data_IF_221248157997
#
_entry.id   IF_221248157997
#
_cell.length_a   1.000
_cell.length_b   1.000
_cell.length_c   1.000
_cell.angle_alpha   90.00
_cell.angle_beta   90.00
_cell.angle_gamma   90.00
#
_symmetry.space_group_name_H-M   'P 1'
#
loop_
_entity.id
_entity.type
_entity.pdbx_description
1 polymer ?
#
# COMPACT_ATOMS: atom_id res chain seq x y z
N UNK A 1 -9.69 3.88 -43.28
CA UNK A 1 -9.78 3.22 -42.64
C UNK A 1 -9.61 3.63 -40.79
N UNK A 2 -10.65 4.18 -40.40
CA UNK A 2 -9.78 4.61 -38.51
C UNK A 2 -9.44 3.17 -38.05
N UNK A 3 -8.13 3.15 -37.60
CA UNK A 3 -7.84 2.08 -37.13
C UNK A 3 -8.23 2.37 -35.55
N UNK A 4 -9.46 0.97 -35.45
CA UNK A 4 -10.15 1.38 -34.11
C UNK A 4 -9.42 0.76 -33.25
N UNK A 5 -8.67 2.54 -32.28
CA UNK A 5 -7.63 2.65 -31.32
C UNK A 5 -7.74 1.82 -29.90
N UNK A 6 -6.76 1.21 -29.79
CA UNK A 6 -6.88 0.49 -28.75
C UNK A 6 -6.74 1.98 -27.50
N UNK A 7 -7.92 1.00 -26.85
CA UNK A 7 -7.97 1.47 -25.71
C UNK A 7 -7.75 0.53 -24.42
N UNK A 8 -6.74 0.99 -23.38
CA UNK A 8 -6.22 0.82 -22.68
C UNK A 8 -7.03 0.38 -21.72
N UNK A 9 -7.26 -0.50 -20.90
CA UNK A 9 -8.00 -1.13 -19.67
C UNK A 9 -7.49 -0.61 -18.59
N UNK A 10 -8.05 -0.31 -17.25
CA UNK A 10 -7.47 0.18 -16.47
C UNK A 10 -7.88 -0.98 -15.19
N UNK A 11 -6.79 -1.68 -14.39
CA UNK A 11 -6.80 -2.63 -13.39
C UNK A 11 -6.42 -1.87 -11.78
N UNK A 12 -7.15 -2.32 -11.23
CA UNK A 12 -6.99 -1.19 -10.20
C UNK A 12 -6.59 -2.56 -9.22
N UNK A 13 -5.38 -3.07 -8.61
CA UNK A 13 -5.20 -3.94 -7.64
C UNK A 13 -4.98 -3.08 -5.89
N UNK A 14 -6.37 -3.88 -5.34
CA UNK A 14 -6.27 -2.66 -3.64
C UNK A 14 -5.23 -4.21 -3.28
N UNK A 15 -4.76 -3.34 -2.12
CA UNK A 15 -4.02 -4.64 -1.43
C UNK A 15 -4.13 -4.31 -0.06
N UNK A 16 -4.19 -4.91 1.01
CA UNK A 16 -3.99 -4.90 2.53
C UNK A 16 -2.16 -4.61 2.65
N UNK A 17 -2.13 -3.93 3.67
CA UNK A 17 -0.73 -4.59 3.87
C UNK A 17 -0.50 -5.89 4.73
N UNK A 18 0.55 -6.38 5.32
CA UNK A 18 0.74 -7.84 5.57
C UNK A 18 0.73 -7.29 7.23
N UNK A 19 1.02 -8.45 8.09
CA UNK A 19 0.70 -8.58 9.49
C UNK A 19 1.37 -7.11 10.20
N UNK A 20 1.10 -6.86 11.03
CA UNK A 20 2.09 -5.51 11.85
C UNK A 20 1.49 -6.04 13.34
N UNK A 21 2.50 -5.14 14.35
CA UNK A 21 2.59 -5.52 15.18
C UNK A 21 1.05 -5.07 16.14
N UNK A 22 -0.17 -4.23 15.66
CA UNK A 22 -1.08 -3.81 16.04
C UNK A 22 -2.45 -5.08 15.59
N UNK A 23 -1.96 -5.59 14.65
CA UNK A 23 -2.96 -6.26 14.24
C UNK A 23 -2.58 -7.75 14.27
N UNK A 24 -1.56 -8.39 15.10
CA UNK A 24 -0.99 -9.19 15.49
C UNK A 24 -1.89 -9.88 15.95
N UNK A 25 -2.02 -11.19 15.90
CA UNK A 25 -3.10 -12.23 16.65
C UNK A 25 -2.23 -13.33 17.32
N UNK A 26 -2.07 -13.38 18.48
CA UNK A 26 -1.06 -14.11 19.66
C UNK A 26 -2.09 -15.84 19.07
N UNK A 27 -3.18 -15.66 19.35
CA UNK A 27 -3.88 -16.76 19.10
C UNK A 27 -4.12 -17.53 17.82
N UNK A 28 -3.14 -17.18 16.89
CA UNK A 28 -2.62 -17.76 15.77
C UNK A 28 -1.75 -18.54 16.20
N UNK A 29 -0.46 -17.64 16.82
CA UNK A 29 1.01 -17.37 16.47
C UNK A 29 1.98 -17.34 18.06
N UNK A 30 1.16 -18.17 19.06
CA UNK A 30 1.94 -18.46 20.10
C UNK A 30 3.34 -19.64 19.30
N UNK A 31 4.68 -19.23 20.07
CA UNK A 31 5.96 -19.87 19.55
C UNK A 31 5.92 -21.49 20.18
N UNK A 32 4.33 -21.76 20.21
CA UNK A 32 3.78 -23.26 19.84
C UNK A 32 2.27 -23.20 20.13
N UNK A 33 1.80 -23.80 18.93
CA UNK A 33 0.21 -23.90 18.77
C UNK A 33 -0.92 -25.19 19.54
N UNK A 34 0.23 -25.87 19.87
CA UNK A 34 -0.22 -26.76 20.83
C UNK A 34 -0.14 -26.73 22.47
N UNK A 35 0.79 -25.60 22.93
CA UNK A 35 0.87 -24.86 24.01
C UNK A 35 -0.65 -23.85 24.60
N UNK A 36 -1.04 -23.23 23.67
CA UNK A 36 -2.02 -21.86 23.67
C UNK A 36 -3.26 -22.46 23.99
N UNK A 37 -3.73 -21.35 24.63
CA UNK A 37 -4.89 -21.34 25.47
C UNK A 37 -5.42 -20.05 25.46
N UNK A 38 -6.51 -19.67 24.79
CA UNK A 38 -7.37 -18.20 24.11
C UNK A 38 -7.42 -17.58 25.66
N UNK A 39 -7.94 -18.25 26.55
CA UNK A 39 -8.27 -17.71 27.68
C UNK A 39 -6.99 -17.14 28.43
N UNK A 40 -5.51 -17.33 28.32
CA UNK A 40 -4.89 -17.02 28.64
C UNK A 40 -4.05 -15.78 28.11
N UNK A 41 -4.95 -15.79 26.94
CA UNK A 41 -4.70 -14.18 26.05
C UNK A 41 -4.67 -12.85 27.06
N UNK A 42 -3.79 -11.94 27.25
CA UNK A 42 -3.76 -10.99 28.33
C UNK A 42 -5.11 -9.81 27.55
N UNK A 43 -5.87 -9.24 28.18
CA UNK A 43 -7.03 -8.89 27.45
C UNK A 43 -6.03 -7.17 27.42
N UNK A 44 -5.30 -6.98 28.47
CA UNK A 44 -4.78 -5.49 28.14
C UNK A 44 -3.85 -5.50 27.43
N UNK A 45 -3.30 -6.67 26.26
CA UNK A 45 -2.29 -6.73 25.46
C UNK A 45 -2.84 -6.14 24.20
N UNK A 46 -4.35 -6.30 23.75
CA UNK A 46 -5.10 -5.81 22.47
C UNK A 46 -5.24 -4.06 22.70
N UNK A 47 -4.95 -3.86 23.95
CA UNK A 47 -5.48 -2.42 24.26
C UNK A 47 -3.90 -1.68 23.86
N UNK A 48 -2.45 -2.51 24.12
CA UNK A 48 -1.28 -1.96 24.03
C UNK A 48 -0.58 -2.14 22.82
N UNK A 49 -1.00 -2.81 21.99
CA UNK A 49 -0.66 -3.31 20.92
C UNK A 49 -1.74 -2.12 19.73
N UNK A 50 -2.90 -1.48 19.91
CA UNK A 50 -3.24 -0.48 19.54
C UNK A 50 -2.96 1.18 19.81
N UNK A 51 -1.80 1.00 21.24
CA UNK A 51 -1.19 2.34 21.73
C UNK A 51 -0.11 2.28 20.65
N UNK A 52 0.52 0.87 20.07
CA UNK A 52 1.77 1.12 18.97
C UNK A 52 1.84 2.43 17.81
N UNK A 53 2.24 3.12 17.97
CA UNK A 53 2.26 4.35 17.30
C UNK A 53 2.97 3.45 15.75
N UNK A 54 2.64 4.42 14.71
CA UNK A 54 2.75 3.26 13.63
C UNK A 54 3.50 2.37 13.48
N UNK A 55 2.75 1.11 13.74
CA UNK A 55 3.25 0.08 14.07
C UNK A 55 4.00 -0.30 12.39
N UNK A 56 4.72 -1.33 12.44
CA UNK A 56 5.85 -1.95 11.25
C UNK A 56 5.18 -3.45 11.20
N UNK A 57 5.54 -4.35 10.33
CA UNK A 57 5.25 -5.48 9.93
C UNK A 57 6.13 -6.32 11.02
N UNK A 58 5.24 -7.50 11.28
CA UNK A 58 6.02 -8.72 12.28
C UNK A 58 6.64 -9.39 10.94
N UNK A 59 8.04 -10.42 11.38
CA UNK A 59 8.66 -11.02 10.80
C UNK A 59 7.22 -12.13 9.92
N UNK A 60 6.33 -12.71 10.72
CA UNK A 60 5.36 -12.85 9.56
C UNK A 60 4.73 -12.12 8.32
N UNK A 61 4.26 -11.05 8.98
CA UNK A 61 4.12 -10.00 7.78
C UNK A 61 4.77 -9.17 7.13
N UNK A 62 5.88 -9.45 6.89
CA UNK A 62 7.05 -9.36 6.40
C UNK A 62 6.94 -10.57 5.36
N UNK A 63 6.90 -11.85 5.63
CA UNK A 63 7.13 -13.00 4.97
C UNK A 63 5.66 -12.94 4.03
N UNK A 64 4.30 -12.65 4.79
CA UNK A 64 3.01 -12.54 4.02
C UNK A 64 3.30 -11.50 2.93
N UNK A 65 4.30 -10.62 2.61
CA UNK A 65 4.69 -9.21 1.61
C UNK A 65 5.67 -9.83 0.80
N UNK A 66 6.36 -10.52 1.07
CA UNK A 66 7.69 -11.17 0.24
C UNK A 66 6.73 -12.27 -0.62
N UNK A 67 5.44 -13.25 -0.08
CA UNK A 67 4.75 -14.02 -0.80
C UNK A 67 4.17 -13.28 -1.69
N UNK A 68 3.09 -12.09 -1.43
CA UNK A 68 2.61 -11.47 -2.28
C UNK A 68 3.10 -11.25 -3.61
N UNK A 69 4.78 -11.09 -3.37
CA UNK A 69 5.38 -10.77 -4.44
C UNK A 69 5.88 -11.77 -5.62
N UNK A 70 5.36 -12.93 -5.26
CA UNK A 70 5.38 -14.35 -6.07
C UNK A 70 4.01 -14.75 -6.45
N UNK A 71 3.04 -14.36 -5.74
CA UNK A 71 1.75 -14.34 -5.80
C UNK A 71 1.27 -13.62 -7.13
N UNK A 72 1.41 -11.89 -6.99
CA UNK A 72 1.19 -10.94 -7.44
C UNK A 72 1.37 -11.37 -9.34
N UNK A 73 0.69 -11.47 -10.30
CA UNK A 73 0.94 -12.10 -11.71
C UNK A 73 0.85 -11.14 -12.55
N UNK A 74 0.99 -9.52 -12.05
CA UNK A 74 0.41 -8.29 -12.89
C UNK A 74 1.98 -7.76 -12.67
N UNK A 75 2.99 -8.32 -12.30
CA UNK A 75 4.27 -7.50 -11.41
C UNK A 75 5.10 -6.61 -12.71
N UNK A 76 5.07 -7.30 -13.89
CA UNK A 76 5.67 -6.79 -15.42
C UNK A 76 5.13 -5.71 -16.26
N UNK A 77 3.59 -5.92 -15.54
CA UNK A 77 2.56 -4.74 -16.28
C UNK A 77 2.61 -3.57 -15.22
N UNK A 78 3.18 -3.64 -13.94
CA UNK A 78 2.26 -2.63 -12.92
C UNK A 78 3.21 -0.87 -13.11
N UNK A 79 2.26 -0.26 -13.70
CA UNK A 79 2.87 1.20 -14.05
C UNK A 79 3.08 2.00 -12.47
N UNK A 80 2.20 1.75 -12.24
CA UNK A 80 1.72 2.78 -10.60
C UNK A 80 1.64 2.12 -9.27
N UNK A 81 1.95 2.54 -8.25
CA UNK A 81 2.53 2.43 -6.89
C UNK A 81 1.57 3.02 -6.11
N UNK A 82 0.67 3.14 -5.76
CA UNK A 82 -0.05 4.39 -4.85
C UNK A 82 -0.19 3.20 -3.25
N UNK A 83 0.62 4.14 -2.19
CA UNK A 83 0.66 3.60 -0.97
C UNK A 83 0.48 4.66 -0.40
N UNK A 84 -0.23 4.09 0.88
CA UNK A 84 -0.19 4.55 2.06
C UNK A 84 1.43 5.04 3.03
N UNK A 85 1.30 5.85 3.51
CA UNK A 85 2.88 6.70 4.34
C UNK A 85 2.62 5.99 5.24
N UNK A 86 2.20 5.01 6.01
CA UNK A 86 2.35 4.85 7.25
C UNK A 86 3.12 3.50 7.13
N UNK A 87 4.05 2.86 7.93
CA UNK A 87 5.32 2.21 8.23
C UNK A 87 4.97 0.63 7.58
N UNK A 88 4.11 0.02 7.78
CA UNK A 88 3.56 -1.52 7.60
C UNK A 88 2.90 -1.39 5.95
N UNK A 89 2.80 -0.34 5.61
CA UNK A 89 2.21 -0.25 4.60
C UNK A 89 2.87 0.26 3.63
N UNK A 90 4.41 0.97 3.72
CA UNK A 90 5.49 0.92 2.91
C UNK A 90 6.35 -0.15 2.91
N UNK A 91 6.44 -1.06 4.16
CA UNK A 91 7.40 -2.00 4.05
C UNK A 91 6.90 -3.02 3.23
N UNK A 92 5.24 -3.24 3.05
CA UNK A 92 4.66 -4.07 2.58
C UNK A 92 4.70 -3.66 0.96
N UNK A 93 4.52 -2.44 0.47
CA UNK A 93 4.68 -2.12 -1.09
C UNK A 93 6.15 -2.48 -1.32
N UNK A 94 7.15 -2.34 -0.80
CA UNK A 94 8.61 -2.09 -1.16
C UNK A 94 8.87 -3.94 -0.27
N UNK A 95 8.63 -4.90 0.51
CA UNK A 95 8.83 -5.94 -0.26
C UNK A 95 8.67 -6.58 -1.18
N UNK A 96 7.10 -6.38 -1.81
CA UNK A 96 6.05 -7.10 -2.68
C UNK A 96 6.49 -6.57 -3.99
N UNK A 97 6.57 -4.88 -4.03
CA UNK A 97 6.68 -4.71 -5.42
C UNK A 97 7.69 -4.29 -5.67
N UNK A 98 9.08 -4.64 -4.71
CA UNK A 98 10.39 -4.23 -5.34
C UNK A 98 11.15 -4.43 -6.65
N UNK A 99 10.75 -5.76 -7.62
CA UNK A 99 11.06 -5.62 -8.87
C UNK A 99 10.40 -4.30 -9.53
N UNK A 100 8.97 -4.22 -9.37
CA UNK A 100 8.75 -3.12 -10.09
C UNK A 100 9.16 -1.58 -9.75
N UNK A 101 9.65 -1.22 -8.04
CA UNK A 101 10.52 -0.42 -8.26
C UNK A 101 11.77 -0.18 -8.79
N UNK A 102 12.39 -1.31 -8.67
CA UNK A 102 13.79 -1.33 -9.28
C UNK A 102 13.68 -1.30 -11.01
N UNK A 103 12.67 -1.48 -11.24
CA UNK A 103 12.22 -1.30 -12.94
C UNK A 103 12.00 0.24 -13.36
N UNK A 104 11.77 1.08 -12.47
CA UNK A 104 11.41 2.50 -12.23
C UNK A 104 10.46 3.01 -12.10
N UNK A 105 9.32 1.73 -11.53
CA UNK A 105 7.96 2.46 -10.87
C UNK A 105 8.25 3.05 -9.42
N UNK A 106 7.57 4.26 -9.64
CA UNK A 106 7.97 4.92 -8.44
C UNK A 106 6.92 5.67 -7.61
N UNK A 107 7.13 4.59 -6.14
CA UNK A 107 5.51 4.43 -5.49
C UNK A 107 5.26 6.11 -4.80
N UNK A 108 3.85 6.44 -5.21
CA UNK A 108 3.60 7.67 -4.80
C UNK A 108 3.02 7.49 -3.35
N UNK A 109 3.20 8.01 -2.10
CA UNK A 109 2.23 8.28 -1.16
C UNK A 109 1.26 8.87 -1.02
N UNK A 110 0.23 8.95 -0.24
CA UNK A 110 -1.13 9.41 -0.45
C UNK A 110 -1.59 9.35 0.99
N UNK A 111 -1.39 10.65 1.57
CA UNK A 111 -1.99 10.74 2.86
C UNK A 111 -3.39 10.12 3.36
N UNK A 112 -4.23 10.52 2.42
CA UNK A 112 -5.47 9.87 1.76
C UNK A 112 -5.90 8.80 1.76
N UNK A 113 -4.90 8.22 1.96
CA UNK A 113 -4.89 6.16 2.02
C UNK A 113 -4.71 5.61 3.43
N UNK A 114 -4.16 6.55 3.92
CA UNK A 114 -4.04 6.35 5.80
C UNK A 114 -5.59 5.57 6.59
N UNK A 115 -5.40 4.87 6.97
CA UNK A 115 -5.86 4.17 7.95
C UNK A 115 -7.80 4.80 8.64
N UNK A 116 -8.47 4.39 9.04
CA UNK A 116 -9.57 5.25 8.94
C UNK A 116 -9.81 5.14 10.54
N UNK A 117 -9.02 5.12 11.35
CA UNK A 117 -8.66 4.85 13.08
C UNK A 117 -8.18 6.02 13.24
N UNK A 118 -8.50 6.62 15.06
CA UNK A 118 -8.46 7.54 15.50
C UNK A 118 -6.79 7.14 16.77
N UNK A 119 -6.61 6.10 16.98
CA UNK A 119 -5.76 5.70 17.31
C UNK A 119 -4.11 5.84 17.00
N UNK A 120 -3.07 5.53 18.11
CA UNK A 120 -1.90 5.85 17.97
C UNK A 120 -1.29 4.96 16.88
N UNK A 121 -1.85 3.60 16.56
CA UNK A 121 -1.76 2.93 15.20
C UNK A 121 -2.34 3.63 13.58
N UNK A 122 -3.02 4.58 13.54
CA UNK A 122 -3.30 5.41 12.91
C UNK A 122 -2.52 6.63 12.32
N UNK A 123 -1.80 7.30 13.68
CA UNK A 123 -0.67 8.28 13.64
C UNK A 123 0.48 7.44 12.44
N UNK A 124 1.07 8.43 11.90
CA UNK A 124 2.19 8.43 10.72
C UNK A 124 3.98 8.84 11.84
N UNK A 125 4.83 7.91 11.52
CA UNK A 125 6.11 8.83 11.63
C UNK A 125 6.70 10.06 10.93
N UNK A 126 7.16 10.70 11.01
CA UNK A 126 8.68 11.81 10.03
C UNK A 126 8.63 11.01 8.90
N UNK A 127 7.91 11.74 7.59
CA UNK A 127 8.06 10.62 6.80
C UNK A 127 9.53 10.59 6.02
N UNK A 128 9.92 11.72 5.92
CA UNK A 128 11.53 11.97 5.47
C UNK A 128 12.90 11.04 6.28
N UNK A 129 12.49 10.66 7.29
CA UNK A 129 13.33 10.20 8.52
C UNK A 129 12.86 8.46 7.93
N UNK A 130 11.38 8.05 8.04
CA UNK A 130 11.05 6.71 7.63
C UNK A 130 11.45 6.62 6.19
N UNK A 131 11.57 7.82 5.29
CA UNK A 131 11.99 6.57 3.98
C UNK A 131 13.76 6.84 3.79
N UNK A 132 14.50 7.79 4.49
CA UNK A 132 16.00 7.54 5.15
C UNK A 132 16.32 5.97 4.99
N UNK A 133 15.58 5.73 6.11
CA UNK A 133 15.73 4.14 7.33
C UNK A 133 15.35 3.26 5.69
N UNK A 134 14.74 3.70 4.38
CA UNK A 134 14.69 2.17 3.61
C UNK A 134 16.21 2.60 2.37
N UNK A 135 16.94 3.32 2.57
CA UNK A 135 17.84 3.57 1.43
C UNK A 135 17.54 3.95 -0.04
N UNK A 136 18.03 3.28 -0.84
CA UNK A 136 17.26 3.39 -2.55
C UNK A 136 16.03 3.37 -2.60
N UNK A 137 15.22 2.52 -1.79
CA UNK A 137 13.90 2.29 -2.31
C UNK A 137 12.63 3.13 -1.52
N UNK A 138 13.83 3.54 -0.12
CA UNK A 138 12.99 4.72 0.14
C UNK A 138 13.23 6.18 -0.82
N UNK A 139 14.04 6.62 -0.98
CA UNK A 139 14.33 8.13 -2.24
C UNK A 139 13.64 7.81 -3.20
N UNK A 140 13.62 6.44 -3.63
CA UNK A 140 12.49 6.46 -4.59
C UNK A 140 10.83 7.36 -4.56
N UNK A 141 10.48 7.13 -3.40
CA UNK A 141 9.29 7.13 -3.10
C UNK A 141 8.52 8.78 -3.76
N UNK A 142 7.70 9.06 -4.40
CA UNK A 142 7.20 10.23 -4.36
C UNK A 142 6.11 10.93 -3.03
N UNK A 143 6.62 11.91 -2.69
CA UNK A 143 5.61 12.53 -1.15
C UNK A 143 5.00 13.69 -1.35
N UNK A 144 4.77 14.56 -2.55
CA UNK A 144 4.30 15.76 -2.59
C UNK A 144 2.84 15.76 -2.45
N UNK A 145 2.05 14.56 -2.31
CA UNK A 145 0.58 14.13 -1.72
C UNK A 145 0.51 13.75 -0.43
N UNK A 146 1.64 14.36 0.37
CA UNK A 146 1.70 14.47 1.46
C UNK A 146 1.50 15.95 2.40
N UNK A 147 0.15 16.11 3.40
CA UNK A 147 -0.10 17.36 3.63
C UNK A 147 1.09 17.58 4.65
N UNK A 148 1.60 18.64 5.30
CA UNK A 148 2.19 18.87 6.18
C UNK A 148 1.39 18.24 7.32
N UNK A 149 1.82 18.09 8.57
CA UNK A 149 0.54 17.61 9.80
C UNK A 149 0.08 16.53 9.53
N UNK A 150 0.28 15.24 8.38
CA UNK A 150 -0.52 14.11 8.41
C UNK A 150 -0.24 13.30 8.72
N UNK A 151 0.99 13.42 10.16
CA UNK A 151 0.90 12.15 11.36
C UNK A 151 0.29 12.05 11.84
N UNK A 152 -0.60 12.80 12.12
CA UNK A 152 -1.96 12.90 13.16
C UNK A 152 -3.25 12.70 12.66
N UNK A 153 -3.92 11.99 13.27
CA UNK A 153 -5.54 12.18 12.23
C UNK A 153 -6.05 13.34 12.94
N UNK A 154 -6.38 14.31 11.79
CA UNK A 154 -6.79 15.79 12.25
C UNK A 154 -8.06 16.01 13.43
N UNK A 155 -8.13 16.40 14.25
CA UNK A 155 -9.61 16.30 14.69
C UNK A 155 -10.34 17.15 14.76
N UNK A 156 -9.42 18.25 14.22
CA UNK A 156 -10.23 19.91 14.41
C UNK A 156 -10.31 20.12 12.70
N UNK A 157 -9.46 19.93 11.59
CA UNK A 157 -9.34 19.95 10.20
C UNK A 157 -10.79 18.94 9.93
N UNK A 158 -12.29 19.22 9.77
CA UNK A 158 -13.38 18.47 9.16
C UNK A 158 -12.83 16.97 8.69
N UNK A 159 -13.07 15.82 9.45
CA UNK A 159 -12.24 14.91 8.98
C UNK A 159 -12.55 14.79 7.72
N UNK A 160 -12.18 14.60 6.56
CA UNK A 160 -12.29 14.65 5.19
C UNK A 160 -13.13 13.18 5.17
N UNK A 161 -15.03 13.34 5.71
CA UNK A 161 -15.35 11.87 5.76
C UNK A 161 -15.28 10.90 5.03
N UNK A 162 -14.58 9.77 5.90
CA UNK A 162 -14.62 8.18 4.74
C UNK A 162 -15.18 8.44 3.56
N UNK A 163 -16.35 8.94 3.00
CA UNK A 163 -16.90 8.58 2.03
C UNK A 163 -16.36 9.80 0.81
N UNK A 164 -15.83 10.95 1.44
CA UNK A 164 -15.43 12.12 0.85
C UNK A 164 -13.63 11.66 0.53
N UNK A 165 -12.71 11.12 1.16
CA UNK A 165 -11.53 10.14 1.32
C UNK A 165 -11.85 9.15 0.36
N UNK A 166 -12.80 8.60 0.40
CA UNK A 166 -12.40 7.71 -0.78
C UNK A 166 -12.94 7.69 -1.77
N UNK A 167 -13.96 9.27 -1.97
CA UNK A 167 -14.06 9.50 -3.46
C UNK A 167 -12.75 10.50 -3.85
N UNK A 168 -12.03 11.32 -2.96
CA UNK A 168 -10.77 11.27 -3.40
C UNK A 168 -9.98 10.44 -4.42
N UNK A 169 -9.77 9.45 -3.65
CA UNK A 169 -8.93 8.23 -3.97
C UNK A 169 -9.20 7.94 -5.32
N UNK A 170 -10.82 7.46 -5.35
CA UNK A 170 -11.30 6.94 -7.13
C UNK A 170 -11.39 7.96 -8.13
N UNK A 171 -11.12 9.43 -7.42
CA UNK A 171 -10.98 10.42 -8.63
C UNK A 171 -9.33 10.49 -9.20
N UNK A 172 -8.35 10.35 -8.11
CA UNK A 172 -7.10 10.14 -8.82
C UNK A 172 -6.71 8.58 -9.45
N UNK A 173 -7.00 8.15 -8.96
CA UNK A 173 -7.13 6.26 -9.87
C UNK A 173 -7.89 6.83 -10.95
N UNK A 174 -8.68 7.51 -11.49
CA UNK A 174 -9.28 8.14 -13.06
C UNK A 174 -8.45 8.76 -13.50
N UNK A 175 -8.35 9.63 -13.00
CA UNK A 175 -7.19 11.02 -13.61
C UNK A 175 -6.16 9.99 -13.55
N UNK A 176 -5.22 9.33 -13.37
CA UNK A 176 -4.21 8.71 -13.80
C UNK A 176 -4.56 7.60 -14.91
N UNK A 177 -5.91 6.74 -14.95
CA UNK A 177 -6.37 6.50 -15.77
C UNK A 177 -6.92 6.83 -17.12
N UNK A 178 -7.35 7.50 -17.29
CA UNK A 178 -7.26 8.93 -18.43
C UNK A 178 -5.83 9.62 -18.83
N UNK A 179 -4.58 9.91 -18.02
CA UNK A 179 -3.21 10.20 -18.87
C UNK A 179 -2.93 9.19 -19.04
N UNK A 180 -2.92 7.64 -18.52
CA UNK A 180 -2.53 6.63 -19.27
C UNK A 180 -3.22 5.78 -20.47
N UNK A 181 -4.31 6.95 -21.05
CA UNK A 181 -4.50 6.52 -22.22
C UNK A 181 -4.55 7.64 -23.27
N UNK A 182 -3.74 9.03 -23.10
CA UNK A 182 -3.46 9.98 -23.97
C UNK A 182 -2.33 8.94 -24.69
N UNK A 183 -1.89 9.41 -25.49
CA UNK A 183 -0.60 9.44 -26.71
C UNK A 183 0.38 10.27 -26.14
N UNK A 184 1.35 10.20 -26.37
CA UNK A 184 2.87 10.77 -26.16
C UNK A 184 2.39 12.41 -26.79
N UNK A 185 1.69 12.55 -27.66
CA UNK A 185 1.57 13.91 -28.21
C UNK A 185 0.97 14.90 -27.52
N UNK A 186 -0.39 14.08 -26.94
CA UNK A 186 -1.74 14.05 -26.27
C UNK A 186 -0.80 14.60 -24.76
N UNK A 187 0.28 13.98 -23.78
CA UNK A 187 0.74 13.88 -22.79
C UNK A 187 0.96 15.67 -22.67
N UNK A 188 2.23 15.80 -23.88
CA UNK A 188 2.95 16.93 -24.58
C UNK A 188 2.25 17.88 -24.35
N UNK A 189 1.40 18.23 -24.98
CA UNK A 189 0.44 19.32 -25.22
C UNK A 189 0.14 19.47 -23.88
N UNK A 190 -0.53 18.44 -23.28
CA UNK A 190 -1.13 18.77 -21.78
C UNK A 190 -0.04 19.36 -20.82
N UNK A 191 1.14 18.87 -21.24
CA UNK A 191 2.36 19.57 -19.92
C UNK A 191 2.70 21.17 -20.88
N UNK A 192 2.17 21.60 -21.80
CA UNK A 192 2.51 22.47 -22.37
C UNK A 192 1.30 23.58 -21.95
N UNK A 193 0.39 22.94 -22.22
CA UNK A 193 -0.86 23.64 -21.87
C UNK A 193 -0.99 23.83 -20.18
N UNK A 194 -0.61 23.01 -19.44
CA UNK A 194 0.25 23.32 -17.60
C UNK A 194 0.89 24.25 -17.63
N UNK A 195 2.09 24.59 -18.21
CA UNK A 195 3.16 25.12 -17.84
C UNK A 195 2.45 26.55 -18.43
N UNK A 196 1.50 26.99 -19.71
CA UNK A 196 1.32 28.41 -19.87
C UNK A 196 -0.01 28.29 -18.91
N UNK A 197 -0.82 27.76 -18.03
CA UNK A 197 -2.01 28.31 -16.99
C UNK A 197 -1.97 29.13 -15.92
N UNK A 198 -2.71 29.89 -15.67
CA UNK A 198 -2.78 30.32 -14.46
C UNK A 198 -3.53 29.83 -13.59
N UNK A 199 -2.60 30.18 -12.55
CA UNK A 199 -3.56 29.03 -11.52
C UNK A 199 -4.90 29.07 -11.14
N UNK A 200 -5.65 30.19 -11.38
CA UNK A 200 -6.57 30.71 -10.55
C UNK A 200 -7.81 30.86 -11.18
N UNK A 201 -7.61 30.12 -12.32
CA UNK A 201 -8.74 30.17 -13.71
C UNK A 201 -8.81 28.80 -14.21
N UNK A 202 -7.88 27.80 -13.97
CA UNK A 202 -8.19 26.30 -14.89
C UNK A 202 -9.58 25.77 -14.29
N UNK A 203 -10.25 25.27 -15.75
CA UNK A 203 -11.28 24.09 -15.54
C UNK A 203 -10.57 22.78 -14.96
N UNK A 204 -9.14 22.31 -15.50
CA UNK A 204 -8.18 21.16 -14.82
C UNK A 204 -7.76 21.51 -13.64
N UNK A 205 -8.80 20.91 -12.50
CA UNK A 205 -8.59 21.18 -10.92
C UNK A 205 -7.26 21.40 -10.27
N UNK A 206 -6.71 21.97 -9.58
CA UNK A 206 -5.37 22.46 -9.04
C UNK A 206 -4.99 20.92 -8.53
N UNK A 207 -6.25 20.33 -8.21
CA UNK A 207 -5.89 18.41 -7.95
C UNK A 207 -4.86 17.68 -8.91
N UNK A 208 -5.03 18.11 -10.05
CA UNK A 208 -3.72 17.75 -11.54
C UNK A 208 -2.86 18.06 -11.43
N UNK A 209 -2.01 18.73 -10.58
CA UNK A 209 -1.18 19.42 -10.66
C UNK A 209 0.06 19.03 -10.21
N UNK A 210 0.22 17.45 -9.50
CA UNK A 210 0.87 16.52 -9.10
C UNK A 210 1.52 15.33 -10.48
N UNK A 211 0.10 15.26 -11.34
CA UNK A 211 0.56 14.58 -12.47
C UNK A 211 1.77 15.27 -13.22
N UNK A 212 1.92 16.34 -13.56
CA UNK A 212 2.34 17.15 -14.43
C UNK A 212 3.96 17.58 -13.89
N UNK A 213 3.95 17.51 -12.49
CA UNK A 213 5.40 17.84 -11.75
C UNK A 213 6.28 16.61 -11.45
N UNK A 214 5.88 15.16 -11.92
CA UNK A 214 6.62 13.70 -11.83
C UNK A 214 7.09 13.10 -13.38
N UNK A 215 8.37 12.64 -13.45
CA UNK A 215 9.06 12.05 -14.60
C UNK A 215 8.34 10.49 -14.27
N UNK A 216 7.39 10.58 -15.54
CA UNK A 216 6.89 9.44 -15.41
C UNK A 216 7.53 8.52 -16.84
N UNK A 217 7.50 7.27 -16.04
CA UNK A 217 7.93 6.63 -17.09
C UNK A 217 6.63 7.09 -18.07
N UNK A 218 7.29 6.68 -19.49
CA UNK A 218 6.03 6.94 -20.80
C UNK A 218 5.34 5.10 -20.73
N UNK A 219 3.98 5.66 -20.53
CA UNK A 219 3.36 4.25 -20.31
C UNK A 219 2.97 3.74 -22.14
N UNK A 220 3.15 2.64 -22.08
CA UNK A 220 3.61 1.94 -22.94
C UNK A 220 2.19 2.08 -24.01
N UNK A 221 2.24 2.73 -25.01
CA UNK A 221 1.17 2.61 -26.12
C UNK A 221 0.96 0.88 -26.57
N UNK A 222 -0.86 0.93 -26.43
CA UNK A 222 -0.86 -0.35 -27.10
C UNK A 222 -0.93 -1.36 -25.26
N UNK A 223 -1.02 -1.06 -24.01
CA UNK A 223 -1.17 -1.80 -22.77
C UNK A 223 -2.12 -1.45 -21.86
N UNK A 224 -2.58 -2.39 -21.10
CA UNK A 224 -3.28 -1.89 -20.22
C UNK A 224 -2.47 -1.91 -18.86
N UNK A 225 -3.26 -0.54 -17.91
CA UNK A 225 -2.56 0.25 -16.76
C UNK A 225 -3.17 -0.58 -15.50
N UNK A 226 -1.91 -1.18 -14.91
CA UNK A 226 -1.61 -1.46 -13.75
C UNK A 226 -1.52 -0.69 -12.50
N UNK A 227 -2.55 -0.44 -11.30
CA UNK A 227 -2.41 0.52 -10.54
C UNK A 227 -2.13 -0.86 -9.08
N UNK A 228 -1.35 -0.63 -8.73
CA UNK A 228 -1.35 -1.08 -6.93
C UNK A 228 -1.40 -0.40 -6.35
N UNK A 229 -2.37 -0.29 -5.28
CA UNK A 229 -3.14 0.71 -4.30
C UNK A 229 -2.83 -0.18 -2.45
N UNK A 230 -1.75 -0.07 -2.11
CA UNK A 230 -1.86 -0.59 -0.60
C UNK A 230 -1.71 0.12 0.23
N UNK A 231 -3.08 -0.10 0.64
CA UNK A 231 -3.61 0.51 2.43
C UNK A 231 -3.69 -0.40 3.04
N UNK A 232 -5.05 0.03 4.14
CA UNK A 232 -5.36 -0.75 5.17
C UNK A 232 -6.82 -1.35 5.01
N UNK A 233 -7.04 -2.26 5.91
CA UNK A 233 -8.14 -3.45 5.59
C UNK A 233 -9.52 -2.79 6.06
N UNK A 234 -9.98 -1.88 6.72
CA UNK A 234 -11.03 -0.50 6.96
C UNK A 234 -11.37 -0.04 6.09
N UNK A 235 -10.03 0.55 5.46
CA UNK A 235 -10.09 1.85 4.35
C UNK A 235 -10.44 0.85 3.34
N UNK A 236 -10.14 -0.30 3.03
CA UNK A 236 -10.73 -1.22 1.55
C UNK A 236 -11.93 -1.29 1.41
N UNK A 237 -12.67 -1.70 3.28
CA UNK A 237 -13.72 -1.89 3.10
C UNK A 237 -14.76 -0.91 2.05
N UNK A 238 -14.06 0.59 2.68
CA UNK A 238 -14.57 2.05 2.29
C UNK A 238 -14.80 1.95 0.68
N UNK A 239 -13.69 1.38 0.06
CA UNK A 239 -13.21 2.02 -1.05
C UNK A 239 -13.95 0.58 -1.68
N UNK A 240 -14.28 -0.19 -1.68
CA UNK A 240 -15.39 -1.73 -2.37
C UNK A 240 -16.82 -1.32 -1.64
N UNK A 241 -16.98 -0.39 -0.73
CA UNK A 241 -18.35 -0.68 -0.20
C UNK A 241 -18.58 -1.83 0.32
N UNK A 242 -17.80 -2.64 1.10
CA UNK A 242 -17.78 -3.91 1.48
C UNK A 242 -18.27 -5.32 0.76
N UNK A 243 -18.63 -4.72 -0.27
CA UNK A 243 -18.31 -5.69 -1.58
C UNK A 243 -17.49 -6.70 -1.75
N UNK A 244 -17.16 -7.56 -1.62
CA UNK A 244 -16.55 -8.56 -1.55
C UNK A 244 -15.34 -9.57 -0.08
N UNK A 245 -16.25 -8.45 1.07
CA UNK A 245 -16.00 -8.79 2.49
C UNK A 245 -14.63 -8.71 2.62
N UNK A 246 -13.58 -8.26 3.96
CA UNK A 246 -12.63 -8.01 4.81
C UNK A 246 -11.78 -8.62 3.61
N UNK A 247 -10.77 -8.28 3.75
CA UNK A 247 -9.07 -8.11 3.20
C UNK A 247 -8.57 -9.03 4.35
N UNK A 248 -7.85 -10.06 3.51
CA UNK A 248 -6.71 -10.78 4.34
C UNK A 248 -5.22 -9.59 4.44
N UNK A 249 -4.61 -10.04 5.35
CA UNK A 249 -3.19 -9.10 5.53
C UNK A 249 -2.05 -9.55 3.93
N UNK A 250 -2.00 -8.89 3.37
CA UNK A 250 -1.07 -9.01 2.19
C UNK A 250 -2.05 -9.43 0.83
N UNK A 251 -2.93 -9.28 1.11
CA UNK A 251 -4.16 -10.25 0.38
C UNK A 251 -4.69 -8.78 -0.51
N UNK A 252 -4.42 -9.58 -2.22
CA UNK A 252 -5.09 -8.09 -3.26
C UNK A 252 -6.18 -8.53 -4.37
N UNK A 253 -6.89 -7.92 -4.02
CA UNK A 253 -7.73 -7.68 -4.96
C UNK A 253 -8.04 -7.12 -6.58
N UNK A 254 -8.74 -7.76 -7.91
CA UNK A 254 -8.46 -6.89 -8.81
C UNK A 254 -9.81 -6.43 -9.46
N UNK A 255 -9.74 -5.06 -9.64
CA UNK A 255 -10.77 -4.17 -10.09
C UNK A 255 -11.13 -3.43 -11.07
N UNK A 256 -11.77 -3.02 -11.73
CA UNK A 256 -12.13 -2.01 -12.85
C UNK A 256 -13.15 -1.29 -12.52
N UNK A 257 -13.30 0.36 -12.78
CA UNK A 257 -14.46 1.29 -12.40
C UNK A 257 -15.90 0.26 -13.77
N UNK A 258 -16.83 0.38 -13.06
CA UNK A 258 -18.07 0.25 -13.33
C UNK A 258 -18.51 0.96 -14.22
N UNK A 259 -18.71 0.26 -15.76
CA UNK A 259 -18.67 0.71 -17.25
C UNK A 259 -17.73 0.92 -18.08
N UNK A 260 -16.65 0.26 -17.63
CA UNK A 260 -14.95 0.63 -17.96
C UNK A 260 -15.15 -0.32 -19.71
N UNK A 261 -16.01 -1.73 -19.61
CA UNK A 261 -15.55 -2.51 -20.16
C UNK A 261 -16.57 -2.43 -21.24
N UNK A 262 -17.77 -1.44 -21.43
CA UNK A 262 -18.70 -0.28 -22.52
C UNK A 262 -18.37 0.31 -23.33
N UNK A 263 -17.72 -0.27 -24.72
CA UNK A 263 -17.25 0.60 -26.05
C UNK A 263 -19.01 1.51 -25.92
N UNK A 264 -18.55 3.06 -25.62
CA UNK A 264 -19.47 3.76 -26.20
C UNK A 264 -18.99 5.53 -25.78
N UNK A 265 -19.52 6.45 -26.81
CA UNK A 265 -19.37 7.86 -26.21
C UNK A 265 -20.55 7.59 -25.22
N UNK A 266 -19.99 8.23 -23.99
CA UNK A 266 -20.31 8.40 -23.00
C UNK A 266 -21.83 9.07 -22.71
N UNK A 267 -23.27 8.76 -22.62
CA UNK A 267 -24.35 9.47 -22.51
C UNK A 267 -24.22 10.25 -20.72
N UNK A 268 -23.99 11.55 -20.76
CA UNK A 268 -24.42 12.74 -20.06
C UNK A 268 -23.53 12.15 -18.54
N UNK A 269 -22.62 13.12 -18.93
CA UNK A 269 -22.06 13.86 -17.23
C UNK A 269 -21.99 13.35 -15.86
N UNK A 270 -21.35 11.94 -16.05
CA UNK A 270 -21.11 11.38 -14.63
C UNK A 270 -20.47 9.90 -14.57
N UNK A 271 -19.15 9.71 -14.92
CA UNK A 271 -18.88 8.15 -14.84
C UNK A 271 -18.98 7.72 -13.28
N UNK A 272 -19.29 6.66 -12.74
CA UNK A 272 -19.23 6.22 -12.00
C UNK A 272 -18.18 6.22 -11.31
N UNK A 273 -17.72 6.09 -9.88
CA UNK A 273 -16.91 5.92 -9.33
C UNK A 273 -17.16 4.44 -8.45
N UNK A 274 -17.67 4.09 -8.65
CA UNK A 274 -17.42 2.61 -8.24
C UNK A 274 -16.65 1.40 -9.09
N UNK A 275 -16.11 0.66 -7.88
CA UNK A 275 -14.87 -0.19 -7.97
C UNK A 275 -15.94 -1.68 -8.62
N UNK A 276 -15.62 -2.24 -9.47
CA UNK A 276 -16.08 -3.75 -10.05
C UNK A 276 -14.93 -4.84 -9.72
N UNK A 277 -14.96 -5.61 -8.82
CA UNK A 277 -13.85 -6.66 -8.84
C UNK A 277 -14.55 -7.79 -9.86
N UNK A 278 -12.99 -7.91 -10.66
CA UNK A 278 -13.04 -8.55 -11.78
C UNK A 278 -13.70 -9.90 -11.39
N UNK A 279 -14.26 -10.94 -12.69
CA UNK A 279 -14.10 -12.09 -12.38
C UNK A 279 -13.06 -13.06 -12.35
N UNK A 280 -12.07 -12.42 -12.62
CA UNK A 280 -10.63 -13.50 -12.49
C UNK A 280 -10.23 -13.52 -11.06
N UNK A 281 -10.33 -12.10 -10.18
CA UNK A 281 -9.86 -11.71 -9.02
C UNK A 281 -10.66 -12.31 -8.13
N UNK A 282 -12.12 -12.93 -8.62
CA UNK A 282 -13.28 -13.40 -7.73
C UNK A 282 -13.08 -15.40 -7.85
N UNK A 283 -12.67 -15.42 -8.95
CA UNK A 283 -12.36 -16.61 -9.37
C UNK A 283 -10.91 -17.30 -8.79
N UNK A 284 -10.09 -16.16 -8.69
CA UNK A 284 -8.69 -16.41 -8.04
C UNK A 284 -8.99 -17.34 -6.44
N UNK A 285 -8.47 -18.73 -6.70
CA UNK A 285 -9.04 -19.68 -5.45
C UNK A 285 -7.86 -19.25 -4.28
N UNK A 286 -8.66 -19.13 -2.81
CA UNK A 286 -8.40 -18.99 -1.64
C UNK A 286 -6.65 -19.37 -1.50
N UNK A 287 -5.99 -19.86 -2.56
CA UNK A 287 -4.60 -19.92 -2.68
C UNK A 287 -3.85 -19.19 -2.17
N UNK A 288 -4.34 -18.69 -1.09
CA UNK A 288 -3.25 -18.35 0.26
C UNK A 288 -2.45 -19.88 0.39
N UNK A 289 -1.39 -19.32 0.30
CA UNK A 289 -0.21 -20.64 1.14
C UNK A 289 -1.48 -20.78 2.59
N UNK A 290 -1.49 -22.53 2.98
CA UNK A 290 -1.74 -22.24 3.95
C UNK A 290 -0.85 -21.97 4.59
N UNK A 291 -1.35 -21.79 6.32
CA UNK A 291 -0.54 -21.27 6.94
C UNK A 291 1.13 -21.82 7.32
N UNK A 292 0.81 -23.53 7.14
CA UNK A 292 2.42 -24.13 6.91
C UNK A 292 3.16 -24.16 5.67
N UNK A 293 2.27 -23.83 4.67
CA UNK A 293 2.95 -23.49 3.27
C UNK A 293 3.80 -21.57 3.74
N UNK A 294 3.25 -20.95 4.02
CA UNK A 294 4.07 -19.89 4.29
C UNK A 294 5.15 -19.36 5.36
N UNK A 295 4.81 -20.60 6.62
CA UNK A 295 5.97 -21.03 8.04
C UNK A 295 7.13 -21.94 7.21
N UNK A 296 6.49 -22.75 6.22
CA UNK A 296 7.75 -23.65 5.37
C UNK A 296 8.42 -22.62 4.56
N UNK A 297 7.78 -21.43 3.73
CA UNK A 297 8.78 -20.15 3.15
C UNK A 297 9.67 -19.49 4.41
N UNK A 298 9.00 -19.21 5.17
CA UNK A 298 9.61 -18.77 6.27
C UNK A 298 11.25 -19.07 6.54
N UNK A 299 11.21 -20.04 6.97
CA UNK A 299 12.15 -21.10 7.77
C UNK A 299 13.18 -21.09 6.63
N UNK A 300 12.73 -21.78 5.34
CA UNK A 300 13.85 -21.32 4.04
C UNK A 300 14.38 -20.11 4.08
N UNK A 301 13.61 -19.21 3.96
CA UNK A 301 14.34 -18.33 4.04
C UNK A 301 15.57 -17.70 4.99
N UNK A 302 15.29 -18.07 6.06
CA UNK A 302 15.71 -18.11 7.48
C UNK A 302 16.66 -18.85 7.22
N UNK A 303 17.07 -20.05 7.20
CA UNK A 303 18.23 -21.05 6.53
C UNK A 303 19.17 -20.45 5.75
N UNK A 304 18.21 -19.97 4.57
CA UNK A 304 19.28 -19.28 2.87
C UNK A 304 20.09 -17.90 4.40
N UNK A 305 19.20 -17.50 4.99
CA UNK A 305 19.64 -15.85 5.69
C UNK A 305 20.89 -16.52 6.39
N UNK A 306 20.81 -17.64 7.15
CA UNK A 306 21.79 -18.23 8.71
C UNK A 306 22.88 -18.84 7.47
N UNK A 307 22.88 -19.49 6.69
CA UNK A 307 23.91 -19.97 5.93
C UNK A 307 24.95 -19.27 5.44
N UNK A 308 24.84 -18.00 5.83
CA UNK A 308 25.23 -16.72 5.19
C UNK A 308 26.34 -15.86 5.88
N UNK A 309 26.70 -16.78 7.72
CA UNK A 309 27.46 -16.42 8.14
C UNK A 309 28.61 -17.47 8.44
N UNK A 310 29.37 -17.75 7.30
CA UNK A 310 30.47 -18.49 7.28
C UNK A 310 31.36 -17.99 8.05
N UNK A 311 31.96 -18.18 8.97
CA UNK A 311 33.33 -17.25 9.77
C UNK A 311 34.53 -18.05 9.37
N UNK A 312 34.82 -17.33 8.02
CA UNK A 312 35.87 -18.12 7.23
C UNK A 312 36.84 -16.38 6.93
N UNK A 313 37.75 -16.53 7.53
CA UNK A 313 38.80 -15.67 7.14
C UNK A 313 39.37 -16.37 5.60
N UNK A 314 39.04 -15.83 4.60
CA UNK A 314 39.89 -15.70 3.74
C UNK A 314 39.62 -14.92 2.87
N UNK A 315 40.12 -14.01 1.95
CA UNK A 315 39.19 -13.05 1.14
C UNK A 315 39.56 -13.54 -0.40
N UNK A 316 37.73 -13.62 -0.59
CA UNK A 316 36.82 -13.47 -1.77
C UNK A 316 35.51 -13.02 -1.80
N UNK A 317 35.43 -11.77 -2.14
CA UNK A 317 34.21 -11.13 -2.14
C UNK A 317 33.24 -11.53 -3.25
N UNK A 318 31.85 -12.68 -2.73
CA UNK A 318 31.08 -12.83 -3.49
C UNK A 318 29.88 -11.83 -2.67
N UNK A 319 29.17 -10.93 -3.03
CA UNK A 319 28.13 -9.79 -2.80
C UNK A 319 26.77 -10.80 -2.57
N UNK A 320 26.72 -10.93 -1.59
CA UNK A 320 25.13 -11.58 -1.11
C UNK A 320 24.24 -9.96 -1.16
N UNK A 321 23.05 -9.93 -1.19
CA UNK A 321 22.00 -8.72 -1.60
C UNK A 321 21.85 -7.88 -0.47
N UNK A 322 22.48 -7.07 -0.49
CA UNK A 322 22.27 -6.00 0.76
C UNK A 322 20.98 -5.38 1.08
N UNK A 323 19.73 -5.30 -0.41
CA UNK A 323 18.78 -4.47 -0.01
C UNK A 323 17.69 -5.51 1.26
N UNK A 324 17.40 -6.23 2.00
CA UNK A 324 16.61 -7.01 2.56
C UNK A 324 16.97 -6.61 3.93
N UNK A 325 18.58 -6.77 3.99
CA UNK A 325 19.09 -6.29 5.57
C UNK A 325 18.85 -5.27 5.59
N UNK A 326 18.83 -3.75 4.67
CA UNK A 326 17.98 -2.61 5.54
C UNK A 326 16.95 -2.44 6.01
N UNK A 327 15.52 -3.32 5.06
CA UNK A 327 14.34 -3.69 5.32
C UNK A 327 14.15 -4.40 6.91
N UNK A 328 15.27 -5.30 7.60
CA UNK A 328 14.83 -6.01 7.88
C UNK A 328 16.00 -5.21 9.30
N UNK A 329 16.87 -4.78 9.43
CA UNK A 329 17.68 -3.92 10.50
C UNK A 329 16.90 -3.19 11.21
N UNK A 330 16.01 -2.63 10.81
CA UNK A 330 15.19 -1.74 11.81
C UNK A 330 14.64 -2.03 12.76
N UNK A 331 14.83 -3.65 13.41
CA UNK A 331 13.59 -3.98 13.83
C UNK A 331 13.78 -4.52 15.58
N UNK A 332 15.57 -3.56 15.62
CA UNK A 332 16.24 -3.98 16.81
C UNK A 332 16.25 -3.37 18.02
N UNK A 333 15.13 -2.13 18.70
CA UNK A 333 15.12 -2.09 20.09
C UNK A 333 13.87 -1.68 20.62
N UNK A 334 13.36 -1.54 21.53
CA UNK A 334 12.41 -0.82 22.23
C UNK A 334 10.94 -1.51 22.44
N UNK A 335 10.69 -2.27 23.21
CA UNK A 335 9.28 -2.75 23.73
C UNK A 335 9.63 -3.65 25.05
N UNK A 336 9.95 -1.99 26.04
CA UNK A 336 10.17 -2.54 27.50
C UNK A 336 9.29 -1.28 28.28
N UNK A 337 8.55 -1.12 29.02
CA UNK A 337 7.98 -0.77 29.90
C UNK A 337 6.70 0.84 29.16
N UNK A 338 5.78 0.41 29.01
CA UNK A 338 4.53 0.84 28.55
C UNK A 338 3.63 0.63 29.93
N UNK A 339 3.78 1.78 30.89
CA UNK A 339 2.59 1.10 32.11
C UNK A 339 1.25 1.79 32.31
N UNK A 340 0.31 0.65 32.64
CA UNK A 340 -1.15 0.37 32.00
C UNK A 340 -1.59 1.13 32.51
N UNK A 341 -1.16 1.76 33.80
CA UNK A 341 -1.80 2.77 34.86
C UNK A 341 -2.94 3.82 34.35
N UNK A 342 -2.30 4.45 33.33
CA UNK A 342 -2.47 5.30 32.79
C UNK A 342 -3.70 5.10 31.66
N UNK A 343 -3.36 4.59 30.74
CA UNK A 343 -4.70 3.77 30.08
C UNK A 343 -5.82 3.87 30.47
N UNK A 344 -6.01 3.42 31.42
CA UNK A 344 -7.59 2.80 31.82
C UNK A 344 -8.10 4.61 32.38
N UNK A 345 -7.48 5.16 32.88
CA UNK A 345 -7.47 6.84 33.48
C UNK A 345 -8.50 7.55 32.19
N UNK A 346 -7.89 7.44 31.46
CA UNK A 346 -8.26 8.12 29.70
C UNK A 346 -9.63 7.86 29.23
N UNK A 347 -9.64 6.18 29.25
CA UNK A 347 -11.00 5.46 28.56
C UNK A 347 -12.13 6.12 29.77
N UNK A 348 -12.06 5.97 31.15
CA UNK A 348 -13.08 6.71 32.05
C UNK A 348 -13.39 7.89 31.80
N UNK A 349 -13.05 9.17 31.29
CA UNK A 349 -12.90 10.34 31.16
C UNK A 349 -13.69 10.83 29.85
N UNK A 350 -14.23 10.04 28.96
CA UNK A 350 -14.60 10.20 27.55
C UNK A 350 -16.36 9.05 27.47
N UNK A 351 -16.59 8.74 28.56
CA UNK A 351 -17.61 8.30 28.77
C UNK A 351 -18.66 9.12 29.94
#
# INVERSE_FOLDING_TARGET
MATTGFKPNVYIHLIRHGQSEHNYHAIGYSKDPETYCPEDADPDEKIRRKQIRDPRLTPHGINEALDLRYRFPYMNELTHILVSPLSRTLQTAFLAFEPAIKRGVRPIALDILRETGKGPNCCGSEISGLLKGFGELGESVLTTEITPGWEIPRPDASPMALPMRRNLVLCRLRELANLARMSGAELTQARKDFEDLDPDTCIWSPFNTWLMKYDFPPLQLGKDVHIAVVTHGTFLEWMTLGEGGLFDNAEFRTYMFEGEEEEGPDPKNGRSLLLMETQESKRRPDAWLSEEDLMRKMRARERVAGMGVDHDEDGLSGKGNPVIENVLEVSGSEIKDLDVGDARREEKRKL
#
